data_IF_028527856728
#
_entry.id   IF_028527856728
#
_cell.length_a   1.000
_cell.length_b   1.000
_cell.length_c   1.000
_cell.angle_alpha   90.00
_cell.angle_beta   90.00
_cell.angle_gamma   90.00
#
_symmetry.space_group_name_H-M   'P 1'
#
loop_
_entity.id
_entity.type
_entity.pdbx_description
1 polymer ?
#
# COMPACT_ATOMS: atom_id res chain seq x y z
N UNK A 1 -9.41 17.21 -10.05
CA UNK A 1 -9.67 15.56 -10.43
C UNK A 1 -10.00 14.80 -9.44
N UNK A 2 -9.28 13.70 -9.04
CA UNK A 2 -9.61 13.10 -7.86
C UNK A 2 -10.45 13.62 -6.87
N UNK A 3 -10.20 14.34 -6.18
CA UNK A 3 -11.49 14.86 -5.17
C UNK A 3 -12.34 15.82 -5.67
N UNK A 4 -12.67 15.74 -7.08
CA UNK A 4 -13.99 16.17 -7.47
C UNK A 4 -14.54 15.38 -8.34
N UNK A 5 -14.52 14.14 -8.67
CA UNK A 5 -15.23 12.93 -9.26
C UNK A 5 -15.15 11.69 -8.62
N UNK A 6 -16.58 11.51 -8.11
CA UNK A 6 -16.31 10.27 -7.33
C UNK A 6 -15.82 8.64 -8.06
N UNK A 7 -16.41 9.17 -9.28
CA UNK A 7 -15.64 7.49 -9.96
C UNK A 7 -14.19 7.22 -10.22
N UNK A 8 -13.84 8.36 -9.72
CA UNK A 8 -12.30 7.77 -9.41
C UNK A 8 -11.67 7.09 -8.26
N UNK A 9 -11.20 5.95 -8.08
CA UNK A 9 -11.06 5.36 -7.13
C UNK A 9 -9.85 5.97 -5.95
N UNK A 10 -10.33 6.18 -4.50
CA UNK A 10 -9.13 7.31 -3.85
C UNK A 10 -7.78 5.67 -3.72
N UNK A 11 -7.04 5.76 -4.64
CA UNK A 11 -5.77 4.65 -4.62
C UNK A 11 -5.19 5.37 -5.14
N UNK A 12 -3.84 5.65 -4.58
CA UNK A 12 -2.24 6.41 -5.63
C UNK A 12 -1.29 5.51 -5.56
N UNK A 13 -0.84 4.76 -6.34
CA UNK A 13 0.79 4.34 -6.62
C UNK A 13 1.94 5.72 -6.61
N UNK A 14 2.59 5.67 -5.52
CA UNK A 14 3.79 6.76 -5.34
C UNK A 14 4.83 5.93 -5.15
N UNK A 15 5.87 5.67 -6.26
CA UNK A 15 7.29 5.21 -5.83
C UNK A 15 8.04 5.91 -5.41
N UNK A 16 8.86 5.19 -3.91
CA UNK A 16 9.59 5.65 -3.23
C UNK A 16 11.14 5.30 -3.57
N UNK A 17 11.11 4.38 -3.99
CA UNK A 17 12.51 3.80 -4.37
C UNK A 17 13.27 3.70 -3.45
N UNK A 18 13.46 4.99 -2.82
CA UNK A 18 14.67 4.69 -1.53
C UNK A 18 14.75 6.06 -0.91
N UNK A 19 14.35 6.19 0.42
CA UNK A 19 13.79 7.33 1.60
C UNK A 19 15.65 8.28 1.41
N UNK A 20 17.04 7.89 1.06
CA UNK A 20 18.04 8.29 0.85
C UNK A 20 18.00 9.22 -0.48
N UNK A 21 18.30 10.30 -0.62
CA UNK A 21 18.32 11.21 -1.58
C UNK A 21 19.56 10.64 -2.46
N UNK A 22 21.22 10.57 -1.96
CA UNK A 22 22.29 9.97 -2.33
C UNK A 22 21.60 8.64 -3.08
N UNK A 23 20.85 7.87 -2.43
CA UNK A 23 20.62 6.75 -3.62
C UNK A 23 19.54 6.97 -4.49
N UNK A 24 18.75 7.65 -4.42
CA UNK A 24 17.51 8.53 -5.29
C UNK A 24 18.84 9.32 -6.37
N UNK A 25 19.51 9.21 -6.12
CA UNK A 25 20.68 10.19 -7.41
C UNK A 25 21.05 9.36 -8.16
N UNK A 26 21.69 8.00 -7.35
CA UNK A 26 22.27 7.14 -7.87
C UNK A 26 21.33 6.48 -8.96
N UNK A 27 19.92 6.47 -8.83
CA UNK A 27 18.84 5.20 -9.42
C UNK A 27 18.25 6.62 -10.40
N UNK A 28 19.42 7.42 -10.45
CA UNK A 28 18.75 8.25 -11.48
C UNK A 28 16.89 9.31 -11.44
N UNK A 29 17.13 9.47 -10.34
CA UNK A 29 15.88 9.69 -9.83
C UNK A 29 15.71 11.14 -9.44
N UNK A 30 14.59 12.20 -9.96
CA UNK A 30 14.94 13.77 -9.87
C UNK A 30 13.92 14.49 -8.83
N UNK A 31 13.76 13.57 -7.82
CA UNK A 31 12.79 14.19 -6.98
C UNK A 31 13.80 13.79 -5.56
N UNK A 32 13.25 14.36 -4.84
CA UNK A 32 14.24 14.11 -3.18
C UNK A 32 13.56 13.98 -2.19
N UNK A 33 13.73 12.81 -0.91
CA UNK A 33 12.69 12.27 0.03
C UNK A 33 11.91 13.49 0.75
N UNK A 34 12.19 14.55 1.13
CA UNK A 34 11.49 15.85 1.48
C UNK A 34 10.26 16.04 0.73
N UNK A 35 10.67 16.18 -1.34
CA UNK A 35 9.61 16.30 -1.42
C UNK A 35 8.64 15.39 -1.59
N UNK A 36 8.85 14.02 -2.15
CA UNK A 36 8.16 12.87 -1.46
C UNK A 36 7.20 13.08 -0.27
N UNK A 37 7.61 13.84 1.03
CA UNK A 37 7.36 13.06 2.10
C UNK A 37 5.90 14.38 2.31
N UNK A 38 6.60 15.46 1.54
CA UNK A 38 5.43 16.61 1.41
C UNK A 38 4.51 16.17 0.32
N UNK A 39 5.00 16.02 -0.76
CA UNK A 39 3.52 15.19 -1.58
C UNK A 39 2.67 14.33 -1.13
N UNK A 40 2.79 13.50 -0.26
CA UNK A 40 2.56 12.26 0.53
C UNK A 40 1.83 13.19 1.09
N UNK A 41 2.23 13.84 1.99
CA UNK A 41 1.09 14.62 3.14
C UNK A 41 0.06 15.40 2.62
N UNK A 42 0.83 16.04 1.16
CA UNK A 42 -0.45 17.16 0.66
C UNK A 42 -1.81 16.38 -0.02
N UNK A 43 -1.32 14.98 -1.07
CA UNK A 43 -2.29 13.93 -0.78
C UNK A 43 -3.49 13.55 0.30
N UNK A 44 -2.62 13.50 1.28
CA UNK A 44 -3.87 12.86 2.53
C UNK A 44 -4.54 13.75 2.89
N UNK A 45 -4.02 15.14 2.71
CA UNK A 45 -5.12 16.42 3.24
C UNK A 45 -5.70 16.41 2.36
N UNK A 46 -5.86 16.56 0.81
CA UNK A 46 -6.77 16.81 0.28
C UNK A 46 -7.78 15.19 -0.25
N UNK A 47 -7.08 14.14 -0.09
CA UNK A 47 -7.91 13.18 -0.19
C UNK A 47 -7.88 12.35 1.60
N UNK A 48 -8.91 12.46 2.32
CA UNK A 48 -8.24 11.63 4.17
C UNK A 48 -8.28 9.85 3.86
N UNK A 49 -9.33 9.60 3.12
CA UNK A 49 -9.07 8.27 2.94
C UNK A 49 -8.47 7.46 1.72
N UNK A 50 -7.34 8.25 1.33
CA UNK A 50 -6.67 7.59 0.14
C UNK A 50 -5.88 6.84 0.41
N UNK A 51 -5.84 5.44 -0.34
CA UNK A 51 -4.80 4.67 -0.19
C UNK A 51 -3.70 4.73 -1.13
N UNK A 52 -2.20 4.96 0.00
CA UNK A 52 -1.17 5.10 -1.03
C UNK A 52 0.04 4.27 -0.92
N UNK A 53 -0.24 3.32 -2.16
CA UNK A 53 1.28 2.16 -1.86
C UNK A 53 2.52 3.20 -3.18
N UNK A 54 3.44 2.02 -2.74
CA UNK A 54 4.70 2.50 -3.50
C UNK A 54 5.57 1.30 -3.63
N UNK A 55 7.15 1.89 -4.13
CA UNK A 55 7.71 0.39 -4.39
C UNK A 55 9.13 0.91 -3.83
N UNK A 56 9.66 -0.31 -3.08
CA UNK A 56 11.21 -0.04 -2.38
C UNK A 56 11.81 -0.79 -2.46
N UNK A 57 13.23 -0.44 -2.83
CA UNK A 57 14.70 -0.98 -3.40
C UNK A 57 15.92 -1.13 -2.49
N UNK A 58 16.13 -2.58 -1.56
CA UNK A 58 16.77 -2.01 -0.90
C UNK A 58 18.27 -2.49 -1.40
N UNK A 59 19.58 -2.26 -0.84
CA UNK A 59 20.62 -2.95 -1.39
C UNK A 59 21.12 -2.25 -2.97
N UNK A 60 20.73 -1.30 -2.94
CA UNK A 60 20.99 -0.75 -4.36
C UNK A 60 22.88 -0.65 -4.01
N UNK A 61 23.35 -0.37 -4.96
CA UNK A 61 25.08 -0.15 -5.18
C UNK A 61 25.39 0.78 -4.28
N UNK A 62 26.16 0.94 -3.23
CA UNK A 62 26.26 1.98 -2.36
C UNK A 62 25.44 2.46 -1.35
N UNK A 63 24.22 1.80 -0.85
CA UNK A 63 23.27 1.64 -0.04
C UNK A 63 24.34 1.67 1.07
N UNK A 64 24.57 2.30 1.79
CA UNK A 64 25.20 2.52 3.41
C UNK A 64 23.85 2.12 4.59
N UNK A 65 24.19 1.77 5.86
CA UNK A 65 23.60 1.63 6.56
C UNK A 65 22.40 2.31 7.03
N UNK A 66 22.90 4.37 6.93
CA UNK A 66 22.25 5.05 7.24
C UNK A 66 21.69 5.57 6.05
N UNK A 67 21.42 5.05 4.95
CA UNK A 67 20.89 5.21 3.80
C UNK A 67 19.86 4.68 3.83
N UNK A 68 20.04 3.03 4.20
CA UNK A 68 18.63 1.82 4.56
C UNK A 68 18.11 2.92 5.75
N UNK A 69 18.46 3.41 6.90
CA UNK A 69 17.44 4.05 8.18
C UNK A 69 16.94 4.86 7.52
N UNK A 70 17.28 6.18 6.61
CA UNK A 70 16.73 6.75 5.90
C UNK A 70 15.47 6.47 5.01
N UNK A 71 15.50 5.41 4.18
CA UNK A 71 14.26 4.74 3.70
C UNK A 71 13.74 4.33 5.05
N UNK A 72 14.04 3.35 6.12
CA UNK A 72 12.93 3.11 7.33
C UNK A 72 12.26 4.34 7.74
N UNK A 73 12.84 6.01 8.03
CA UNK A 73 11.85 6.77 8.36
C UNK A 73 10.85 7.07 7.62
N UNK A 74 11.57 7.46 6.66
CA UNK A 74 10.17 7.37 5.54
C UNK A 74 9.11 6.72 5.48
N UNK A 75 9.25 5.39 5.27
CA UNK A 75 8.24 4.50 5.93
C UNK A 75 7.41 4.67 7.11
N UNK A 76 7.97 5.22 8.17
CA UNK A 76 7.56 5.23 9.70
C UNK A 76 6.62 6.65 9.48
N UNK A 77 7.04 7.73 8.79
CA UNK A 77 6.40 8.66 8.67
C UNK A 77 5.20 8.97 7.48
N UNK A 78 5.75 8.23 6.47
CA UNK A 78 4.21 8.01 5.50
C UNK A 78 3.18 7.09 5.73
N UNK A 79 3.63 5.73 6.85
CA UNK A 79 3.03 4.50 6.86
C UNK A 79 1.67 4.35 5.44
N UNK A 80 2.93 3.71 4.95
CA UNK A 80 2.00 3.11 3.44
C UNK A 80 1.25 2.01 3.30
N UNK A 81 -0.22 2.30 2.90
CA UNK A 81 -1.27 1.34 2.91
C UNK A 81 -0.26 -0.36 2.08
N UNK A 82 0.50 -0.27 1.04
CA UNK A 82 1.16 -0.71 1.11
C UNK A 82 2.22 -0.73 0.69
N UNK A 83 3.13 -1.86 -0.03
CA UNK A 83 4.63 -1.17 -0.50
C UNK A 83 4.60 -2.91 -1.48
N UNK A 84 5.50 -2.50 -2.78
CA UNK A 84 5.98 -3.68 -3.57
C UNK A 84 7.87 -3.33 -2.96
N UNK A 85 8.08 -4.99 -2.33
CA UNK A 85 9.52 -4.50 -2.16
C UNK A 85 10.34 -5.39 -2.28
N UNK A 86 11.52 -5.24 -2.64
CA UNK A 86 12.43 -5.81 -4.03
C UNK A 86 13.62 -5.58 -3.38
N UNK A 87 14.58 -6.70 -3.25
CA UNK A 87 16.41 -6.48 -3.49
C UNK A 87 16.73 -6.19 -4.80
N UNK A 88 17.52 -5.37 -4.63
CA UNK A 88 17.96 -4.85 -6.16
C UNK A 88 18.81 -5.97 -6.61
N UNK A 89 18.47 -6.31 -7.94
CA UNK A 89 19.13 -7.24 -8.76
C UNK A 89 20.14 -6.86 -10.07
N UNK A 90 21.21 -6.85 -10.30
CA UNK A 90 21.51 -6.60 -10.98
C UNK A 90 20.87 -7.07 -12.41
N UNK A 91 21.35 -5.82 -13.37
CA UNK A 91 20.21 -5.76 -14.63
C UNK A 91 21.33 -5.46 -15.97
N UNK A 92 21.89 -6.39 -16.53
CA UNK A 92 22.69 -6.12 -17.44
C UNK A 92 22.29 -4.87 -18.69
N UNK A 93 23.71 -4.21 -18.80
CA UNK A 93 23.55 -2.72 -19.43
C UNK A 93 22.71 -1.53 -18.88
N UNK A 94 22.69 -1.60 -17.43
CA UNK A 94 22.41 -0.53 -16.77
C UNK A 94 23.47 0.11 -16.35
N UNK A 95 23.29 1.59 -16.10
CA UNK A 95 24.78 2.11 -15.43
C UNK A 95 24.91 1.82 -13.91
N UNK A 96 23.98 1.23 -12.93
CA UNK A 96 24.21 0.48 -11.61
C UNK A 96 24.68 -0.81 -11.87
N UNK A 97 24.54 -1.73 -13.05
CA UNK A 97 25.76 -2.86 -13.04
C UNK A 97 26.88 -2.84 -13.01
N UNK A 98 27.15 -1.56 -13.69
CA UNK A 98 28.58 -1.32 -13.70
C UNK A 98 29.53 -0.62 -12.75
N UNK A 99 28.70 -0.27 -11.08
CA UNK A 99 29.42 0.11 -10.04
C UNK A 99 29.51 -0.63 -9.26
N UNK A 100 30.99 -0.68 -8.49
CA UNK A 100 31.63 -1.58 -7.79
C UNK A 100 31.46 -1.79 -6.16
N UNK A 101 30.43 -0.93 -5.50
CA UNK A 101 30.04 -1.08 -4.17
C UNK A 101 28.77 -1.60 -4.20
N UNK A 102 28.61 -3.27 -4.90
CA UNK A 102 27.70 -3.68 -4.85
C UNK A 102 27.10 -4.69 -3.24
N UNK A 103 26.02 -4.60 -2.87
CA UNK A 103 25.96 -5.19 -1.48
C UNK A 103 25.31 -6.20 -0.94
N UNK A 104 26.07 -7.04 -0.08
CA UNK A 104 26.06 -8.56 0.00
C UNK A 104 24.46 -9.10 0.12
N UNK A 105 24.19 -10.40 -0.09
CA UNK A 105 23.09 -10.28 -0.86
C UNK A 105 22.41 -10.93 1.03
N UNK A 106 23.42 -10.77 1.37
CA UNK A 106 22.73 -11.49 3.42
C UNK A 106 22.23 -10.20 3.76
N UNK A 107 23.06 -9.13 3.61
CA UNK A 107 22.66 -7.85 4.14
C UNK A 107 21.25 -7.19 3.00
N UNK A 108 21.33 -7.59 2.01
CA UNK A 108 20.18 -7.62 1.29
C UNK A 108 19.18 -7.99 1.92
N UNK A 109 18.86 -9.43 2.10
CA UNK A 109 18.01 -9.79 2.35
C UNK A 109 17.66 -9.64 3.76
N UNK A 110 18.26 -9.12 4.15
CA UNK A 110 18.00 -8.57 6.22
C UNK A 110 17.08 -7.40 6.09
N UNK A 111 17.48 -6.79 5.42
CA UNK A 111 17.02 -4.93 4.92
C UNK A 111 15.55 -5.38 4.02
N UNK A 112 15.65 -6.36 3.23
CA UNK A 112 14.32 -6.58 2.63
C UNK A 112 13.41 -6.95 3.85
N UNK A 113 13.38 -8.01 4.78
CA UNK A 113 12.88 -8.82 5.66
C UNK A 113 12.64 -7.92 6.75
N UNK A 114 13.09 -6.59 7.12
CA UNK A 114 12.88 -4.98 8.21
C UNK A 114 11.96 -4.88 7.56
N UNK A 115 12.03 -4.51 6.03
CA UNK A 115 10.85 -3.22 5.19
C UNK A 115 9.53 -3.60 4.80
N UNK A 116 9.77 -5.32 4.92
CA UNK A 116 8.50 -6.48 5.01
C UNK A 116 7.44 -5.70 6.04
N UNK A 117 8.70 -6.43 7.30
CA UNK A 117 7.88 -6.22 8.38
C UNK A 117 7.10 -5.19 8.60
N UNK A 118 8.32 -4.18 8.73
CA UNK A 118 7.89 -2.75 8.95
C UNK A 118 6.31 -2.27 8.61
N UNK A 119 6.17 -2.56 7.27
CA UNK A 119 5.22 -2.65 6.03
C UNK A 119 4.00 -3.79 6.49
N UNK A 120 3.95 -4.20 6.80
CA UNK A 120 2.91 -5.25 7.62
C UNK A 120 2.20 -4.67 8.59
N UNK A 121 3.43 -4.11 9.72
CA UNK A 121 2.91 -3.33 10.55
C UNK A 121 2.01 -2.02 10.64
N UNK A 122 2.45 -1.35 9.39
CA UNK A 122 1.92 -0.13 8.52
C UNK A 122 0.42 -0.68 8.18
N UNK A 123 0.50 -1.22 7.40
CA UNK A 123 -0.87 -2.03 6.82
C UNK A 123 -2.46 -2.55 8.00
N UNK A 124 -1.47 -3.33 8.59
CA UNK A 124 -2.50 -3.18 9.95
C UNK A 124 -3.03 -2.23 10.66
N UNK A 125 -2.14 -1.33 10.75
CA UNK A 125 -2.51 -0.02 11.47
C UNK A 125 -3.46 0.93 10.79
N UNK A 126 -3.12 0.98 9.23
CA UNK A 126 -4.43 1.47 8.39
C UNK A 126 -5.39 0.72 8.13
N UNK A 127 -4.93 -0.56 8.35
CA UNK A 127 -6.15 -0.91 8.20
C UNK A 127 -7.47 -1.30 9.23
N UNK A 128 -7.15 -0.96 10.46
CA UNK A 128 -7.73 -0.62 11.91
C UNK A 128 -8.42 0.45 11.59
N UNK A 129 -8.26 1.20 10.92
CA UNK A 129 -9.45 2.87 10.50
C UNK A 129 -10.49 2.53 9.38
N UNK A 130 -10.64 1.46 9.03
CA UNK A 130 -11.79 1.04 8.52
C UNK A 130 -12.40 0.14 9.11
N UNK A 131 -12.43 -0.21 10.35
CA UNK A 131 -13.52 -1.11 11.64
C UNK A 131 -14.33 -0.03 11.82
N UNK A 132 -15.46 -0.54 11.47
CA UNK A 132 -17.12 0.20 11.74
C UNK A 132 -17.68 1.21 10.56
N UNK A 133 -16.51 1.17 9.45
CA UNK A 133 -16.85 1.97 8.31
C UNK A 133 -18.07 1.28 7.26
N UNK A 134 -18.72 1.55 6.52
CA UNK A 134 -19.42 0.74 5.57
C UNK A 134 -18.24 1.63 4.13
N UNK A 135 -17.88 0.03 3.45
CA UNK A 135 -17.26 0.81 2.20
C UNK A 135 -17.68 -0.06 1.25
N UNK A 136 -18.22 0.40 -0.22
CA UNK A 136 -18.60 0.20 -1.66
C UNK A 136 -17.43 -0.68 -1.80
N UNK A 137 -17.39 -2.11 -2.25
CA UNK A 137 -16.28 -3.44 -2.38
C UNK A 137 -16.94 -3.68 -3.78
N UNK A 138 -15.69 -3.87 -4.56
CA UNK A 138 -15.95 -4.63 -6.00
C UNK A 138 -15.63 -5.79 -5.81
N UNK A 139 -16.17 -6.83 -5.95
CA UNK A 139 -16.15 -8.14 -6.11
C UNK A 139 -15.74 -8.43 -7.16
N UNK A 140 -14.49 -9.31 -6.76
CA UNK A 140 -13.53 -9.31 -8.18
C UNK A 140 -13.65 -10.86 -8.44
N UNK A 141 -13.39 -11.82 -6.99
CA UNK A 141 -13.31 -13.27 -7.14
C UNK A 141 -13.91 -14.26 -5.78
N UNK A 142 -14.17 -15.50 -5.42
CA UNK A 142 -14.34 -16.26 -4.65
C UNK A 142 -12.86 -16.43 -4.19
N UNK A 143 -13.06 -16.61 -2.42
CA UNK A 143 -11.95 -16.36 -1.89
C UNK A 143 -11.20 -17.60 -1.60
N UNK A 144 -10.24 -17.65 -1.83
CA UNK A 144 -9.24 -18.98 -2.02
C UNK A 144 -9.40 -20.07 -0.98
N UNK A 145 -9.59 -19.51 0.49
CA UNK A 145 -9.79 -20.28 1.68
C UNK A 145 -11.18 -20.51 2.18
N UNK A 146 -12.06 -20.42 1.13
CA UNK A 146 -13.62 -20.36 2.17
C UNK A 146 -14.52 -20.45 0.38
N UNK A 147 -14.85 -21.56 0.32
CA UNK A 147 -15.74 -21.69 -0.96
C UNK A 147 -17.22 -20.52 -0.59
N UNK A 148 -17.28 -20.52 0.81
CA UNK A 148 -18.31 -19.18 0.46
C UNK A 148 -18.17 -17.75 0.88
N UNK A 149 -17.24 -17.34 0.98
CA UNK A 149 -16.95 -16.15 0.92
C UNK A 149 -16.43 -15.83 -0.44
N UNK A 150 -16.72 -14.35 -0.62
CA UNK A 150 -16.23 -13.40 -1.42
C UNK A 150 -15.09 -12.48 -0.95
N UNK A 151 -14.10 -12.65 -2.18
CA UNK A 151 -13.23 -11.43 -1.93
C UNK A 151 -12.95 -10.70 -2.74
N UNK A 152 -12.99 -8.85 -2.38
CA UNK A 152 -13.53 -7.67 -3.52
C UNK A 152 -12.05 -6.66 -2.89
N UNK A 153 -12.25 -5.46 -3.53
CA UNK A 153 -11.51 -4.37 -2.92
C UNK A 153 -12.44 -2.96 -3.11
N UNK A 154 -12.01 -1.85 -1.95
CA UNK A 154 -12.47 -0.93 -1.63
C UNK A 154 -11.69 -0.29 -2.94
N UNK A 155 -12.46 1.05 -2.94
CA UNK A 155 -11.69 1.87 -3.90
C UNK A 155 -10.52 2.65 -3.61
N UNK A 156 -10.30 2.05 -1.97
CA UNK A 156 -8.56 2.54 -1.74
C UNK A 156 -7.83 1.64 -2.14
N UNK A 157 -8.23 0.19 -2.69
CA UNK A 157 -7.39 -1.00 -2.96
C UNK A 157 -6.95 -2.06 -1.78
N UNK A 158 -8.08 -1.93 -0.92
CA UNK A 158 -7.70 -3.20 0.25
C UNK A 158 -8.86 -3.87 -0.01
N UNK A 159 -8.09 -5.35 0.03
CA UNK A 159 -8.78 -6.71 0.51
C UNK A 159 -9.42 -6.88 1.51
N UNK A 160 -10.76 -7.06 1.48
CA UNK A 160 -12.08 -7.22 1.93
C UNK A 160 -12.45 -8.79 1.65
N UNK A 161 -12.87 -9.50 2.73
CA UNK A 161 -13.53 -10.81 2.55
C UNK A 161 -14.81 -11.10 3.57
N UNK A 162 -15.89 -11.12 2.60
CA UNK A 162 -16.93 -11.33 3.43
C UNK A 162 -17.73 -12.51 2.57
N UNK A 163 -19.14 -13.11 3.49
CA UNK A 163 -20.12 -14.08 3.47
C UNK A 163 -20.31 -13.82 2.18
N UNK A 164 -20.79 -15.14 0.82
CA UNK A 164 -21.52 -14.90 0.13
C UNK A 164 -22.76 -14.36 0.10
N UNK A 165 -23.67 -13.79 -1.04
CA UNK A 165 -25.05 -13.10 -1.13
C UNK A 165 -25.68 -13.83 -2.13
N UNK A 166 -26.63 -12.91 -3.26
CA UNK A 166 -27.17 -13.16 -4.33
C UNK A 166 -26.36 -12.55 -4.89
N UNK A 167 -25.60 -11.49 -4.99
CA UNK A 167 -24.52 -10.87 -5.22
C UNK A 167 -23.20 -11.25 -6.27
N UNK A 168 -23.31 -10.65 -7.89
CA UNK A 168 -22.36 -11.58 -8.06
C UNK A 168 -20.77 -11.00 -8.72
N UNK A 169 -19.96 -12.01 -8.97
CA UNK A 169 -17.81 -10.82 -9.24
C UNK A 169 -18.90 -9.98 -10.47
N UNK A 170 -18.05 -8.91 -10.30
CA UNK A 170 -18.54 -7.48 -10.87
C UNK A 170 -19.21 -6.55 -10.11
N UNK A 171 -20.30 -7.43 -8.89
CA UNK A 171 -21.04 -6.21 -8.85
C UNK A 171 -19.89 -5.28 -7.49
N UNK A 172 -21.02 -4.08 -7.71
CA UNK A 172 -20.52 -3.66 -5.92
C UNK A 172 -21.22 -3.52 -5.23
N UNK A 173 -20.91 -3.85 -3.58
CA UNK A 173 -22.24 -4.26 -2.80
C UNK A 173 -21.06 -3.23 -1.32
N UNK A 174 -22.20 -2.68 -0.91
CA UNK A 174 -22.04 -2.14 0.46
C UNK A 174 -22.05 -3.10 1.40
N UNK A 175 -20.45 -3.10 2.16
CA UNK A 175 -20.39 -3.93 3.35
C UNK A 175 -19.45 -3.16 4.78
N UNK A 176 -20.06 -3.56 5.47
CA UNK A 176 -19.72 -3.26 7.01
C UNK A 176 -18.77 -4.03 7.22
N UNK A 177 -17.56 -3.06 7.26
CA UNK A 177 -15.75 -3.50 7.65
C UNK A 177 -15.51 -4.35 9.33
N UNK A 178 -16.19 -5.31 9.57
CA UNK A 178 -16.13 -6.07 11.11
C UNK A 178 -14.87 -6.28 11.64
N UNK A 179 -13.99 -6.39 11.08
CA UNK A 179 -12.29 -6.62 11.60
C UNK A 179 -11.60 -6.76 10.35
N UNK A 180 -10.48 -6.25 10.79
CA UNK A 180 -8.68 -6.17 10.24
C UNK A 180 -7.74 -7.55 10.79
N UNK A 181 -7.80 -8.80 10.03
CA UNK A 181 -7.21 -9.98 10.49
C UNK A 181 -6.03 -9.44 9.72
N UNK A 182 -4.47 -9.71 10.03
CA UNK A 182 -2.89 -9.34 9.30
C UNK A 182 -3.21 -8.05 8.52
N UNK A 183 -3.64 -8.39 7.09
CA UNK A 183 -3.51 -7.49 6.16
C UNK A 183 -4.74 -6.90 5.34
N UNK A 184 -5.81 -7.76 5.50
CA UNK A 184 -6.77 -8.11 5.21
C UNK A 184 -8.24 -7.75 5.87
N UNK A 185 -9.28 -7.14 5.34
CA UNK A 185 -10.51 -6.49 5.94
C UNK A 185 -11.47 -7.66 5.96
N UNK A 186 -12.14 -7.84 7.18
CA UNK A 186 -13.39 -8.75 6.83
C UNK A 186 -14.63 -8.02 7.59
N UNK A 187 -15.76 -8.09 6.40
CA UNK A 187 -17.53 -7.74 6.55
C UNK A 187 -18.06 -8.05 6.87
N UNK A 188 -19.61 -7.88 6.47
CA UNK A 188 -20.87 -8.25 6.51
C UNK A 188 -21.64 -7.31 5.17
N UNK A 189 -22.28 -7.89 4.17
CA UNK A 189 -22.97 -7.31 3.24
C UNK A 189 -24.02 -6.87 4.09
N UNK A 190 -24.25 -5.14 3.91
CA UNK A 190 -25.38 -4.40 4.35
C UNK A 190 -26.18 -3.97 2.79
N UNK A 191 -27.54 -4.62 3.23
CA UNK A 191 -28.63 -3.77 2.35
C UNK A 191 -28.41 -2.44 2.18
N UNK A 192 -28.70 -1.99 0.90
CA UNK A 192 -28.75 -0.41 0.58
C UNK A 192 -29.32 0.41 1.50
N UNK A 193 -30.53 0.05 2.00
CA UNK A 193 -31.08 1.03 3.12
C UNK A 193 -30.38 0.94 4.76
N UNK A 194 -29.63 -0.23 4.69
CA UNK A 194 -28.56 0.19 5.94
C UNK A 194 -27.73 0.82 5.58
N UNK A 195 -27.22 0.58 5.00
CA UNK A 195 -26.11 1.27 4.10
C UNK A 195 -25.99 3.14 4.27
N UNK A 196 -27.18 3.36 3.74
CA UNK A 196 -27.31 4.91 4.10
C UNK A 196 -27.61 5.56 4.99
N UNK A 197 -28.10 4.15 6.22
CA UNK A 197 -28.05 5.37 7.41
C UNK A 197 -26.53 5.29 8.32
N UNK A 198 -25.24 4.55 7.87
CA UNK A 198 -24.10 4.53 8.31
C UNK A 198 -23.30 6.20 7.99
N UNK A 199 -23.94 6.68 6.74
CA UNK A 199 -22.77 6.97 5.85
C UNK A 199 -23.46 8.56 6.55
N UNK A 200 -24.78 8.85 7.24
CA UNK A 200 -25.36 10.18 7.61
C UNK A 200 -25.29 10.08 9.50
N UNK A 201 -24.67 8.84 10.11
CA UNK A 201 -24.61 8.83 11.20
C UNK A 201 -23.10 8.70 11.73
#
# INVERSE_FOLDING_TARGET
>A
VMAEYENICNYVHLPLQSGSNKILKRMNRTYTMEHFIELSRKIREILPNVGISTDIIVGFPGESVDDFKKTIRVMEEVKFDSAFTFKYSTRKGTKASEYDDHIDEKIKQRRLEKVISLQKSHTIYRNKKYIGTVENILIEKESKRKDSKWAGRTDSNKWVIFDKNQANIKDIVPVLITSARDITLHGKIMNKAKAAWYEHN
#
